data_IF_136059484402
#
_entry.id   IF_136059484402
#
_cell.length_a   1.000
_cell.length_b   1.000
_cell.length_c   1.000
_cell.angle_alpha   90.00
_cell.angle_beta   90.00
_cell.angle_gamma   90.00
#
_symmetry.space_group_name_H-M   'P 1'
#
loop_
_entity.id
_entity.type
_entity.pdbx_description
1 polymer ?
#
# COMPACT_ATOMS: atom_id res chain seq x y z
N UNK A 1 -85.50 -47.70 -20.56
CA UNK A 1 -86.07 -47.96 -21.71
C UNK A 1 -87.31 -47.66 -22.23
N UNK A 2 -86.56 -46.92 -23.73
CA UNK A 2 -87.84 -45.97 -24.09
C UNK A 2 -88.98 -47.06 -24.55
N UNK A 3 -89.98 -46.65 -24.21
CA UNK A 3 -91.53 -47.42 -24.81
C UNK A 3 -91.79 -46.46 -25.87
N UNK A 4 -92.34 -46.82 -27.20
CA UNK A 4 -93.17 -45.93 -27.93
C UNK A 4 -94.17 -45.76 -27.50
N UNK A 5 -94.48 -44.54 -27.74
CA UNK A 5 -96.03 -44.02 -26.60
C UNK A 5 -96.92 -44.18 -27.40
N UNK A 6 -96.71 -44.02 -29.03
CA UNK A 6 -97.80 -44.17 -30.40
C UNK A 6 -98.07 -45.30 -30.93
N UNK A 7 -98.89 -45.90 -30.99
CA UNK A 7 -99.43 -46.37 -32.19
C UNK A 7 -99.22 -47.04 -33.32
N UNK A 8 -98.65 -45.56 -33.82
CA UNK A 8 -98.74 -45.26 -35.29
C UNK A 8 -96.85 -45.41 -35.28
N UNK A 9 -96.05 -45.05 -34.42
CA UNK A 9 -94.67 -45.47 -33.54
C UNK A 9 -94.28 -46.56 -33.61
N UNK A 10 -95.13 -47.77 -33.12
CA UNK A 10 -95.22 -48.86 -33.04
C UNK A 10 -95.39 -50.10 -34.44
N UNK A 11 -96.35 -48.93 -35.17
CA UNK A 11 -96.58 -49.42 -36.53
C UNK A 11 -95.15 -49.40 -37.52
N UNK A 12 -94.95 -48.30 -37.29
CA UNK A 12 -93.97 -47.98 -38.17
C UNK A 12 -92.59 -49.02 -37.84
N UNK A 13 -91.63 -49.02 -36.16
CA UNK A 13 -91.08 -49.68 -35.95
C UNK A 13 -91.10 -51.21 -36.33
N UNK A 14 -92.84 -51.96 -36.17
CA UNK A 14 -93.02 -53.47 -36.42
C UNK A 14 -92.79 -53.50 -38.36
N UNK A 15 -92.88 -52.65 -38.75
CA UNK A 15 -92.75 -52.77 -40.85
C UNK A 15 -91.30 -52.75 -40.74
N UNK A 16 -90.59 -51.96 -39.99
CA UNK A 16 -89.05 -51.82 -40.44
C UNK A 16 -88.58 -53.21 -40.22
N UNK A 17 -88.27 -53.44 -38.72
CA UNK A 17 -88.53 -54.72 -37.97
C UNK A 17 -88.80 -56.07 -39.02
N UNK A 18 -89.85 -56.36 -40.03
CA UNK A 18 -90.42 -57.28 -40.49
C UNK A 18 -89.78 -57.10 -41.98
N UNK A 19 -89.74 -55.88 -42.28
CA UNK A 19 -88.64 -55.92 -43.16
C UNK A 19 -87.31 -56.10 -43.36
N UNK A 20 -86.40 -55.64 -41.91
CA UNK A 20 -85.27 -55.98 -41.61
C UNK A 20 -85.14 -57.89 -41.80
N UNK A 21 -85.99 -58.29 -41.33
CA UNK A 21 -86.07 -59.65 -40.89
C UNK A 21 -86.33 -60.63 -42.51
N UNK A 22 -87.13 -59.78 -43.15
CA UNK A 22 -87.03 -60.56 -44.59
C UNK A 22 -85.96 -60.78 -45.90
N UNK A 23 -85.08 -58.96 -45.31
CA UNK A 23 -84.11 -58.77 -46.11
C UNK A 23 -83.24 -59.98 -45.61
N UNK A 24 -83.04 -59.79 -44.29
CA UNK A 24 -81.95 -60.82 -43.97
C UNK A 24 -82.19 -62.30 -44.23
N UNK A 25 -83.50 -62.27 -44.00
CA UNK A 25 -83.55 -63.95 -44.55
C UNK A 25 -83.29 -64.27 -45.98
N UNK A 26 -83.65 -63.17 -46.84
CA UNK A 26 -82.90 -63.43 -48.47
C UNK A 26 -81.82 -63.31 -48.53
N UNK A 27 -80.87 -62.60 -47.72
CA UNK A 27 -79.07 -62.30 -48.08
C UNK A 27 -78.88 -63.58 -47.73
N UNK A 28 -79.23 -64.87 -47.11
CA UNK A 28 -78.82 -66.16 -46.98
C UNK A 28 -78.64 -67.05 -48.02
N UNK A 29 -79.68 -66.39 -48.98
CA UNK A 29 -79.96 -67.29 -50.13
C UNK A 29 -78.71 -66.68 -51.18
N UNK A 30 -77.99 -67.32 -51.74
CA UNK A 30 -76.90 -67.35 -53.18
C UNK A 30 -77.27 -67.10 -53.85
N UNK A 31 -76.71 -65.47 -54.54
CA UNK A 31 -76.99 -64.95 -55.47
C UNK A 31 -76.29 -65.34 -56.91
N UNK A 32 -75.56 -66.22 -57.00
CA UNK A 32 -75.18 -66.97 -57.82
C UNK A 32 -75.13 -68.32 -57.90
N UNK A 33 -75.67 -68.87 -58.92
CA UNK A 33 -75.63 -70.53 -58.96
C UNK A 33 -74.04 -71.28 -59.19
N UNK A 34 -73.75 -70.85 -58.48
CA UNK A 34 -72.32 -72.04 -58.63
C UNK A 34 -72.58 -73.70 -58.54
N UNK A 35 -71.63 -74.31 -59.12
CA UNK A 35 -72.60 -75.72 -59.70
C UNK A 35 -72.16 -76.04 -58.40
N UNK A 36 -71.09 -76.18 -57.73
CA UNK A 36 -70.83 -76.95 -56.31
C UNK A 36 -71.95 -76.27 -55.06
N UNK A 37 -72.04 -74.92 -55.23
CA UNK A 37 -73.55 -74.35 -54.48
C UNK A 37 -74.61 -74.70 -54.38
N UNK A 38 -75.06 -75.22 -55.70
CA UNK A 38 -76.35 -75.62 -56.02
C UNK A 38 -76.51 -77.04 -55.32
N UNK A 39 -74.91 -77.66 -56.05
CA UNK A 39 -75.62 -79.44 -55.57
C UNK A 39 -75.35 -79.50 -53.89
N UNK A 40 -74.34 -78.62 -53.24
CA UNK A 40 -74.42 -78.81 -51.82
C UNK A 40 -75.45 -78.19 -50.84
N UNK A 41 -75.90 -77.27 -51.19
CA UNK A 41 -77.42 -76.68 -50.98
C UNK A 41 -79.07 -77.35 -51.37
N UNK A 42 -78.99 -77.68 -52.38
CA UNK A 42 -80.23 -78.50 -53.02
C UNK A 42 -80.21 -79.69 -52.53
N UNK A 43 -79.19 -80.92 -52.31
CA UNK A 43 -78.60 -81.62 -51.41
C UNK A 43 -78.80 -81.63 -50.38
N UNK A 44 -78.44 -81.24 -49.56
CA UNK A 44 -78.67 -80.95 -47.84
C UNK A 44 -80.38 -80.75 -47.49
N UNK A 45 -80.86 -79.49 -48.33
CA UNK A 45 -81.93 -79.46 -48.51
C UNK A 45 -83.46 -80.68 -48.92
N UNK A 46 -82.76 -81.31 -49.44
CA UNK A 46 -83.23 -82.85 -50.13
C UNK A 46 -83.19 -83.95 -48.95
N UNK A 47 -82.51 -84.32 -48.32
CA UNK A 47 -81.82 -84.84 -47.20
C UNK A 47 -82.79 -84.76 -45.63
N UNK A 48 -83.06 -83.41 -45.73
CA UNK A 48 -83.87 -82.50 -44.75
C UNK A 48 -85.29 -83.09 -44.98
N UNK A 49 -85.66 -83.21 -45.84
CA UNK A 49 -87.18 -83.35 -46.27
C UNK A 49 -87.76 -82.69 -46.76
N UNK A 50 -87.09 -81.13 -46.88
CA UNK A 50 -87.36 -80.26 -47.34
C UNK A 50 -87.61 -79.89 -48.77
N UNK A 51 -88.40 -80.56 -49.80
CA UNK A 51 -88.51 -80.68 -51.17
C UNK A 51 -89.40 -79.02 -51.65
N UNK A 52 -90.21 -78.28 -51.01
CA UNK A 52 -90.88 -77.41 -50.92
C UNK A 52 -90.26 -76.22 -50.83
N UNK A 53 -88.97 -76.19 -49.81
CA UNK A 53 -87.89 -74.91 -50.16
C UNK A 53 -87.16 -74.97 -51.38
N UNK A 54 -86.54 -76.39 -51.43
CA UNK A 54 -85.74 -76.67 -52.67
C UNK A 54 -86.59 -76.35 -54.11
N UNK A 55 -87.92 -76.94 -54.06
CA UNK A 55 -88.43 -76.59 -55.71
C UNK A 55 -88.65 -74.96 -55.08
N UNK A 56 -89.04 -74.31 -54.28
CA UNK A 56 -89.27 -72.59 -54.02
C UNK A 56 -87.45 -71.90 -54.87
N UNK A 57 -86.82 -72.65 -53.89
CA UNK A 57 -85.40 -71.56 -54.06
C UNK A 57 -84.99 -71.92 -55.86
N UNK A 58 -85.16 -73.71 -56.45
CA UNK A 58 -84.87 -73.82 -57.65
C UNK A 58 -85.97 -72.38 -58.56
N UNK A 59 -87.12 -72.66 -58.14
CA UNK A 59 -88.28 -71.85 -59.10
C UNK A 59 -87.73 -70.20 -58.65
N UNK A 60 -86.72 -69.63 -57.85
CA UNK A 60 -86.45 -68.39 -57.16
C UNK A 60 -85.53 -68.38 -58.55
N UNK A 61 -84.17 -68.89 -58.43
CA UNK A 61 -83.07 -68.74 -59.56
C UNK A 61 -83.84 -69.05 -60.90
N UNK A 62 -84.57 -69.99 -61.32
CA UNK A 62 -85.13 -70.08 -62.74
C UNK A 62 -85.88 -68.38 -63.25
N UNK A 63 -86.62 -68.03 -62.39
CA UNK A 63 -87.30 -66.60 -62.79
C UNK A 63 -86.24 -65.47 -62.21
N UNK A 64 -85.54 -65.55 -61.57
CA UNK A 64 -84.02 -64.28 -61.79
C UNK A 64 -83.52 -64.52 -63.11
N UNK A 65 -82.83 -65.86 -63.57
CA UNK A 65 -82.41 -65.92 -64.28
C UNK A 65 -83.05 -65.65 -65.82
N UNK A 66 -84.34 -65.44 -65.76
CA UNK A 66 -85.23 -65.25 -67.10
C UNK A 66 -85.91 -64.16 -66.85
N UNK A 67 -85.59 -63.15 -65.85
CA UNK A 67 -85.75 -61.74 -65.35
C UNK A 67 -84.86 -61.11 -65.84
N UNK A 68 -83.46 -61.84 -65.60
CA UNK A 68 -81.64 -61.00 -65.80
C UNK A 68 -82.23 -61.23 -67.31
N UNK A 69 -82.46 -62.25 -67.90
CA UNK A 69 -82.21 -62.32 -69.58
C UNK A 69 -83.41 -61.73 -70.53
N UNK A 70 -84.46 -61.40 -69.44
CA UNK A 70 -85.67 -60.22 -70.24
C UNK A 70 -85.25 -58.90 -69.83
N UNK A 71 -84.64 -58.59 -68.65
CA UNK A 71 -84.02 -57.09 -68.43
C UNK A 71 -82.74 -56.82 -69.99
N UNK A 72 -82.07 -57.98 -69.62
CA UNK A 72 -80.89 -57.86 -71.03
C UNK A 72 -81.51 -57.81 -72.53
N UNK A 73 -82.53 -58.36 -72.96
CA UNK A 73 -83.20 -58.26 -73.94
C UNK A 73 -83.84 -57.11 -74.30
N UNK A 74 -84.44 -56.72 -73.19
CA UNK A 74 -85.24 -55.44 -73.42
C UNK A 74 -84.41 -54.14 -73.74
N UNK A 75 -82.95 -54.39 -73.47
CA UNK A 75 -82.05 -52.75 -73.71
C UNK A 75 -81.48 -53.36 -75.53
N UNK A 76 -81.66 -54.31 -75.57
CA UNK A 76 -80.67 -54.79 -77.28
C UNK A 76 -82.27 -54.61 -77.97
N UNK A 77 -83.08 -55.13 -77.57
CA UNK A 77 -84.49 -54.76 -78.91
C UNK A 77 -85.06 -53.58 -78.45
N UNK A 78 -85.27 -52.82 -78.92
CA UNK A 78 -86.12 -51.27 -78.93
C UNK A 78 -87.08 -51.47 -79.50
N UNK A 79 -87.94 -52.70 -79.50
CA UNK A 79 -89.56 -53.01 -80.04
C UNK A 79 -90.59 -53.03 -78.97
N UNK A 80 -91.19 -52.07 -78.79
CA UNK A 80 -92.70 -51.53 -77.74
C UNK A 80 -93.32 -52.50 -77.41
N UNK A 81 -93.47 -53.91 -77.53
CA UNK A 81 -94.02 -54.87 -77.46
C UNK A 81 -94.08 -55.95 -76.00
N UNK A 82 -92.94 -55.56 -75.48
CA UNK A 82 -92.80 -56.56 -73.94
C UNK A 82 -92.88 -56.75 -72.66
N UNK A 83 -93.63 -55.64 -72.43
CA UNK A 83 -93.35 -55.27 -70.99
C UNK A 83 -94.69 -56.05 -70.63
N UNK A 84 -95.30 -56.91 -70.64
CA UNK A 84 -96.52 -57.62 -70.23
C UNK A 84 -95.48 -59.20 -69.16
N UNK A 85 -94.51 -59.04 -70.30
CA UNK A 85 -94.03 -60.54 -69.50
C UNK A 85 -92.61 -60.37 -68.62
N UNK A 86 -92.32 -59.19 -68.51
CA UNK A 86 -91.23 -58.36 -67.74
C UNK A 86 -92.02 -58.28 -65.88
N UNK A 87 -93.15 -57.89 -66.36
CA UNK A 87 -94.09 -57.08 -65.07
C UNK A 87 -94.63 -58.43 -64.42
N UNK A 88 -94.93 -59.39 -65.35
CA UNK A 88 -95.69 -60.74 -64.83
C UNK A 88 -94.50 -61.86 -63.95
N UNK A 89 -93.23 -61.49 -64.58
CA UNK A 89 -92.22 -62.26 -63.95
C UNK A 89 -91.69 -61.87 -63.42
N UNK A 90 -92.03 -60.20 -63.01
CA UNK A 90 -91.77 -59.69 -61.35
C UNK A 90 -92.77 -59.90 -60.45
N UNK A 91 -93.74 -59.81 -60.67
CA UNK A 91 -94.89 -60.41 -59.80
C UNK A 91 -94.77 -61.93 -59.51
N UNK A 92 -94.86 -62.50 -60.23
CA UNK A 92 -94.39 -63.64 -59.79
C UNK A 92 -92.65 -63.86 -58.85
N UNK A 93 -91.73 -63.51 -59.16
CA UNK A 93 -90.69 -63.06 -58.78
C UNK A 93 -90.95 -62.94 -57.09
N UNK A 94 -91.63 -61.66 -57.02
CA UNK A 94 -92.04 -61.12 -55.53
C UNK A 94 -92.98 -62.18 -54.77
N UNK A 95 -94.53 -62.89 -55.50
CA UNK A 95 -95.22 -63.63 -55.02
C UNK A 95 -94.05 -65.31 -54.51
N UNK A 96 -93.01 -65.73 -54.88
CA UNK A 96 -91.88 -66.78 -55.20
C UNK A 96 -91.27 -66.04 -53.47
N UNK A 97 -90.88 -65.24 -53.77
CA UNK A 97 -89.99 -64.54 -52.45
C UNK A 97 -90.81 -64.35 -51.21
N UNK A 98 -91.64 -63.96 -51.52
CA UNK A 98 -92.60 -63.89 -50.39
C UNK A 98 -93.15 -65.32 -49.93
N UNK A 99 -93.67 -66.21 -50.46
CA UNK A 99 -93.59 -67.53 -50.16
C UNK A 99 -92.41 -68.33 -49.62
N UNK A 100 -91.36 -68.16 -50.27
CA UNK A 100 -90.33 -68.54 -49.84
C UNK A 100 -89.64 -68.00 -48.17
N UNK A 101 -89.93 -66.86 -48.05
CA UNK A 101 -89.69 -66.16 -47.03
C UNK A 101 -90.55 -66.58 -46.08
N UNK A 102 -92.27 -67.48 -45.87
CA UNK A 102 -92.95 -67.44 -45.21
C UNK A 102 -92.74 -69.21 -45.16
N UNK A 103 -92.57 -69.96 -46.33
CA UNK A 103 -91.91 -71.43 -45.96
C UNK A 103 -90.38 -71.55 -44.99
N UNK A 104 -89.70 -70.80 -45.17
CA UNK A 104 -88.62 -70.82 -44.65
C UNK A 104 -88.54 -70.49 -43.00
N UNK A 105 -89.29 -69.06 -43.22
CA UNK A 105 -89.86 -69.06 -41.70
C UNK A 105 -90.56 -70.39 -40.92
N UNK A 106 -91.41 -70.98 -41.17
CA UNK A 106 -92.27 -72.15 -41.38
C UNK A 106 -91.50 -73.80 -41.15
N UNK A 107 -90.08 -73.65 -41.47
CA UNK A 107 -89.05 -74.92 -41.50
C UNK A 107 -87.71 -74.44 -40.86
N UNK A 108 -87.60 -74.15 -39.77
CA UNK A 108 -86.29 -73.79 -39.50
C UNK A 108 -84.81 -73.99 -39.73
N UNK A 109 -85.15 -75.60 -39.79
CA UNK A 109 -84.32 -76.66 -39.87
C UNK A 109 -83.68 -76.03 -41.39
N UNK A 110 -84.04 -75.71 -42.57
CA UNK A 110 -84.10 -75.45 -43.96
C UNK A 110 -83.14 -73.79 -43.35
N UNK A 111 -83.70 -72.94 -42.97
CA UNK A 111 -82.91 -71.54 -42.56
C UNK A 111 -81.40 -71.77 -41.85
N UNK A 112 -81.29 -73.13 -40.76
CA UNK A 112 -80.32 -73.39 -40.36
C UNK A 112 -78.89 -73.92 -41.63
N UNK A 113 -79.68 -74.77 -42.23
CA UNK A 113 -79.20 -75.50 -43.13
C UNK A 113 -78.60 -74.44 -44.70
N UNK A 114 -79.75 -72.91 -44.88
CA UNK A 114 -78.81 -71.85 -45.57
C UNK A 114 -77.95 -71.02 -44.82
N UNK A 115 -78.36 -70.85 -43.52
CA UNK A 115 -76.85 -69.94 -43.03
C UNK A 115 -75.64 -70.95 -43.17
N UNK A 116 -75.75 -71.98 -42.54
CA UNK A 116 -74.18 -72.59 -42.55
C UNK A 116 -73.84 -72.48 -44.09
N UNK A 117 -74.39 -72.51 -45.36
CA UNK A 117 -74.10 -72.75 -46.56
C UNK A 117 -73.83 -71.51 -47.05
N UNK A 118 -73.89 -70.17 -46.21
CA UNK A 118 -74.01 -68.86 -47.18
C UNK A 118 -72.70 -68.63 -47.06
N UNK A 119 -71.97 -68.97 -47.83
CA UNK A 119 -70.54 -68.39 -47.89
C UNK A 119 -70.30 -67.44 -49.44
N UNK A 120 -71.16 -66.52 -50.18
CA UNK A 120 -71.91 -65.87 -50.63
C UNK A 120 -72.40 -64.93 -50.46
N UNK A 121 -72.66 -64.21 -49.46
CA UNK A 121 -73.68 -62.85 -49.62
C UNK A 121 -73.71 -61.63 -50.25
N UNK A 122 -74.21 -61.41 -50.79
CA UNK A 122 -74.13 -59.79 -51.67
C UNK A 122 -73.42 -58.92 -50.79
N UNK A 123 -72.41 -58.23 -51.29
CA UNK A 123 -72.02 -57.37 -49.95
C UNK A 123 -72.95 -55.69 -50.25
N UNK A 124 -73.64 -55.93 -51.46
CA UNK A 124 -74.47 -54.71 -51.83
C UNK A 124 -75.73 -54.83 -50.73
N UNK A 125 -76.47 -56.12 -50.44
CA UNK A 125 -77.27 -56.87 -49.85
C UNK A 125 -77.46 -56.30 -48.30
N UNK A 126 -75.96 -56.80 -47.87
CA UNK A 126 -75.25 -56.56 -46.68
C UNK A 126 -75.51 -54.86 -46.19
N UNK A 127 -74.94 -54.46 -46.95
CA UNK A 127 -74.95 -52.81 -46.70
C UNK A 127 -76.64 -52.20 -46.43
N UNK A 128 -77.42 -52.67 -47.21
CA UNK A 128 -78.67 -52.18 -47.09
C UNK A 128 -79.31 -52.78 -46.29
N UNK A 129 -79.16 -53.83 -45.31
CA UNK A 129 -79.37 -54.71 -44.13
C UNK A 129 -79.18 -53.55 -43.12
N UNK A 130 -77.90 -53.02 -42.83
CA UNK A 130 -76.96 -52.14 -42.36
C UNK A 130 -77.56 -50.98 -42.27
N UNK A 131 -77.75 -50.01 -43.24
CA UNK A 131 -78.64 -48.49 -43.38
C UNK A 131 -79.80 -49.32 -42.77
N UNK A 132 -80.78 -49.74 -43.41
CA UNK A 132 -81.77 -49.78 -42.65
C UNK A 132 -81.73 -50.30 -41.23
N UNK A 133 -80.88 -51.13 -40.71
CA UNK A 133 -80.79 -51.11 -39.20
C UNK A 133 -80.22 -49.99 -38.49
N UNK A 134 -79.32 -49.34 -39.24
CA UNK A 134 -79.50 -47.85 -38.49
C UNK A 134 -80.17 -46.91 -38.76
N UNK A 135 -81.17 -46.69 -39.80
CA UNK A 135 -82.37 -46.10 -39.57
C UNK A 135 -83.61 -46.44 -38.68
N UNK A 136 -83.52 -48.12 -38.36
CA UNK A 136 -84.53 -48.30 -37.87
C UNK A 136 -84.26 -47.62 -36.14
N UNK A 137 -82.58 -47.91 -35.95
CA UNK A 137 -81.99 -47.52 -34.49
C UNK A 137 -82.66 -46.10 -34.46
N UNK A 138 -82.46 -45.13 -35.19
CA UNK A 138 -82.21 -43.73 -35.44
C UNK A 138 -83.75 -43.35 -35.35
N UNK A 139 -84.68 -43.76 -36.00
CA UNK A 139 -86.20 -43.87 -36.14
C UNK A 139 -86.96 -44.06 -35.00
N UNK A 140 -86.62 -45.21 -33.82
CA UNK A 140 -86.46 -45.38 -32.86
C UNK A 140 -86.47 -45.00 -32.05
N UNK A 141 -84.97 -44.48 -32.24
CA UNK A 141 -84.94 -43.26 -30.97
C UNK A 141 -85.83 -41.76 -31.23
N UNK A 142 -86.23 -41.09 -32.49
CA UNK A 142 -86.89 -40.25 -32.64
C UNK A 142 -88.26 -40.36 -32.10
N UNK A 143 -88.81 -41.42 -32.45
CA UNK A 143 -89.71 -42.03 -32.09
C UNK A 143 -90.21 -41.90 -30.21
N UNK A 144 -89.21 -42.26 -29.42
CA UNK A 144 -88.71 -42.44 -28.40
C UNK A 144 -88.68 -41.19 -27.59
N UNK A 145 -88.06 -40.44 -28.29
CA UNK A 145 -88.01 -39.05 -27.34
C UNK A 145 -89.11 -38.66 -27.41
N UNK A 146 -89.74 -37.63 -26.33
CA UNK A 146 -90.88 -36.95 -26.28
C UNK A 146 -90.70 -35.04 -26.42
N UNK A 147 -91.05 -34.73 -26.98
CA UNK A 147 -91.23 -33.45 -27.35
C UNK A 147 -90.65 -32.39 -26.17
N UNK A 148 -91.44 -32.90 -24.40
CA UNK A 148 -90.22 -32.14 -23.65
C UNK A 148 -88.77 -32.63 -23.26
N UNK A 149 -88.46 -33.49 -23.86
CA UNK A 149 -87.13 -34.23 -23.63
C UNK A 149 -86.37 -33.91 -24.37
N UNK A 150 -86.46 -33.20 -25.73
CA UNK A 150 -85.99 -32.86 -26.77
C UNK A 150 -86.01 -31.14 -26.90
N UNK A 151 -87.32 -30.58 -25.79
CA UNK A 151 -86.94 -29.31 -25.46
C UNK A 151 -85.95 -28.97 -23.88
N UNK A 152 -85.99 -30.10 -23.43
CA UNK A 152 -84.74 -29.95 -22.53
C UNK A 152 -83.63 -30.02 -22.93
N UNK A 153 -83.10 -31.01 -23.98
CA UNK A 153 -81.50 -31.53 -24.66
C UNK A 153 -81.49 -30.27 -25.59
N UNK A 154 -82.28 -29.61 -26.43
CA UNK A 154 -81.81 -28.48 -26.70
C UNK A 154 -81.31 -26.88 -25.92
N UNK A 155 -82.15 -27.08 -24.85
CA UNK A 155 -81.75 -26.32 -23.57
C UNK A 155 -80.47 -26.26 -23.14
N UNK A 156 -80.27 -27.47 -22.80
CA UNK A 156 -78.87 -27.85 -22.41
C UNK A 156 -77.62 -27.39 -22.90
N UNK A 157 -78.15 -28.27 -24.34
CA UNK A 157 -77.08 -27.74 -25.36
C UNK A 157 -76.74 -25.93 -25.71
N UNK A 158 -77.77 -25.52 -25.19
CA UNK A 158 -77.75 -23.94 -25.06
C UNK A 158 -76.96 -23.24 -24.30
N UNK A 159 -76.88 -23.94 -23.28
CA UNK A 159 -76.70 -23.39 -21.70
C UNK A 159 -75.07 -23.86 -21.84
N UNK A 160 -74.70 -24.93 -22.25
CA UNK A 160 -73.28 -25.54 -22.51
C UNK A 160 -72.56 -24.91 -23.76
N UNK A 161 -73.31 -24.39 -24.43
CA UNK A 161 -72.88 -23.31 -26.07
C UNK A 161 -72.26 -22.09 -25.05
N UNK A 162 -73.58 -21.70 -24.12
CA UNK A 162 -73.21 -20.00 -23.73
C UNK A 162 -72.06 -20.28 -22.56
N UNK A 163 -71.92 -21.47 -21.58
CA UNK A 163 -70.74 -21.52 -20.62
C UNK A 163 -69.58 -21.97 -21.63
N UNK A 164 -69.30 -22.53 -23.12
CA UNK A 164 -67.83 -22.87 -23.26
C UNK A 164 -67.50 -21.56 -23.68
N UNK A 165 -68.78 -20.36 -24.67
CA UNK A 165 -68.01 -19.34 -25.15
C UNK A 165 -67.45 -18.58 -23.88
N UNK A 166 -68.00 -18.30 -22.84
CA UNK A 166 -67.29 -17.99 -21.92
C UNK A 166 -66.35 -18.12 -21.22
N UNK A 167 -66.02 -19.20 -21.25
CA UNK A 167 -64.75 -20.38 -20.47
C UNK A 167 -63.84 -20.08 -21.58
N UNK A 168 -64.16 -19.70 -23.00
CA UNK A 168 -62.85 -19.56 -24.06
C UNK A 168 -62.42 -17.82 -24.25
N UNK A 169 -63.15 -16.93 -24.18
CA UNK A 169 -63.23 -15.35 -23.66
C UNK A 169 -62.30 -15.36 -22.42
N UNK A 170 -62.59 -16.42 -21.16
CA UNK A 170 -61.71 -16.20 -19.93
C UNK A 170 -60.61 -16.61 -20.11
N UNK A 171 -59.87 -17.90 -21.23
CA UNK A 171 -58.98 -18.51 -21.82
C UNK A 171 -57.95 -17.81 -22.71
N UNK A 172 -58.80 -16.79 -23.57
CA UNK A 172 -58.35 -15.92 -24.47
C UNK A 172 -57.60 -14.36 -23.68
N UNK A 173 -58.49 -13.68 -22.24
CA UNK A 173 -58.00 -13.30 -21.56
C UNK A 173 -56.58 -13.13 -20.54
N UNK A 174 -56.82 -14.73 -20.42
CA UNK A 174 -55.88 -14.76 -19.51
C UNK A 174 -54.39 -15.34 -20.55
N UNK A 175 -54.62 -15.83 -21.85
CA UNK A 175 -53.29 -16.06 -22.53
C UNK A 175 -52.84 -14.54 -22.74
N UNK A 176 -53.55 -12.76 -23.21
CA UNK A 176 -53.37 -11.95 -23.29
C UNK A 176 -52.15 -11.46 -22.37
N UNK A 177 -52.88 -11.54 -21.03
CA UNK A 177 -52.77 -11.47 -19.85
C UNK A 177 -51.54 -11.82 -19.60
N UNK A 178 -50.88 -12.98 -19.53
CA UNK A 178 -49.68 -14.09 -19.96
C UNK A 178 -48.63 -13.28 -21.25
N UNK A 179 -49.15 -13.18 -21.91
CA UNK A 179 -48.45 -12.86 -23.03
C UNK A 179 -48.05 -11.45 -22.90
N UNK A 180 -48.97 -10.51 -21.97
CA UNK A 180 -48.06 -8.87 -21.34
C UNK A 180 -47.28 -9.47 -20.63
N UNK A 181 -47.55 -9.81 -19.29
CA UNK A 181 -46.84 -9.91 -18.67
C UNK A 181 -45.34 -10.89 -18.69
N UNK A 182 -45.14 -11.84 -19.97
CA UNK A 182 -43.81 -12.25 -20.67
C UNK A 182 -43.36 -11.24 -21.00
N UNK A 183 -44.10 -10.30 -22.03
CA UNK A 183 -43.16 -8.72 -22.87
C UNK A 183 -43.03 -8.18 -21.70
N UNK A 184 -43.55 -7.67 -20.61
CA UNK A 184 -43.15 -7.18 -19.47
C UNK A 184 -41.82 -7.43 -18.96
N UNK A 185 -41.90 -8.54 -18.48
CA UNK A 185 -40.42 -9.40 -18.11
C UNK A 185 -39.45 -9.76 -19.08
N UNK A 186 -39.54 -9.84 -20.10
CA UNK A 186 -38.91 -9.33 -21.20
C UNK A 186 -37.64 -8.22 -21.33
N UNK A 187 -38.87 -6.85 -20.97
CA UNK A 187 -38.11 -5.85 -20.96
C UNK A 187 -37.41 -5.56 -19.83
N UNK A 188 -38.17 -5.72 -18.94
CA UNK A 188 -36.95 -5.73 -17.37
C UNK A 188 -35.69 -6.24 -17.35
N UNK A 189 -35.88 -7.76 -17.66
CA UNK A 189 -35.11 -8.54 -18.04
C UNK A 189 -33.67 -7.58 -18.88
N UNK A 190 -34.11 -7.45 -20.21
CA UNK A 190 -33.51 -6.51 -21.41
C UNK A 190 -32.72 -5.43 -20.19
N UNK A 191 -33.99 -4.69 -19.82
CA UNK A 191 -32.99 -3.46 -18.81
C UNK A 191 -31.98 -3.81 -17.87
N UNK A 192 -32.46 -4.61 -16.90
CA UNK A 192 -31.62 -4.96 -15.99
C UNK A 192 -29.87 -5.99 -16.85
N UNK A 193 -30.10 -6.14 -17.28
CA UNK A 193 -28.77 -7.17 -18.44
C UNK A 193 -28.24 -5.45 -18.92
N UNK A 194 -28.57 -4.56 -19.23
CA UNK A 194 -28.08 -3.39 -20.02
C UNK A 194 -27.66 -2.61 -18.74
N UNK A 195 -28.10 -2.71 -17.76
CA UNK A 195 -27.86 -1.84 -16.31
C UNK A 195 -26.48 -3.06 -16.14
N UNK A 196 -26.62 -4.33 -16.03
CA UNK A 196 -25.24 -5.10 -15.37
C UNK A 196 -24.45 -5.27 -16.31
N UNK A 197 -24.47 -4.46 -17.44
CA UNK A 197 -23.46 -4.64 -18.77
C UNK A 197 -23.02 -2.67 -18.41
N UNK A 198 -23.36 -2.46 -18.18
CA UNK A 198 -23.00 -0.75 -17.89
C UNK A 198 -21.43 -0.54 -16.48
N UNK A 199 -22.06 -1.39 -15.48
CA UNK A 199 -21.83 -1.67 -14.26
C UNK A 199 -20.64 -2.31 -14.35
N UNK A 200 -20.51 -3.63 -15.27
CA UNK A 200 -19.26 -4.37 -15.21
C UNK A 200 -18.05 -3.12 -15.96
N UNK A 201 -18.80 -2.76 -17.04
CA UNK A 201 -17.45 -1.92 -17.64
C UNK A 201 -17.18 -0.71 -16.90
N UNK A 202 -18.11 -0.02 -15.87
CA UNK A 202 -17.67 1.17 -14.77
C UNK A 202 -16.67 0.29 -14.03
N UNK A 203 -16.98 -0.81 -13.38
CA UNK A 203 -16.02 -1.47 -12.76
C UNK A 203 -14.89 -1.91 -13.12
N UNK A 204 -14.54 -2.36 -14.48
CA UNK A 204 -13.46 -2.52 -15.56
C UNK A 204 -12.33 -1.58 -15.63
N UNK A 205 -13.35 -0.10 -15.67
CA UNK A 205 -12.47 1.39 -15.78
C UNK A 205 -11.95 2.00 -14.37
N UNK A 206 -12.92 1.58 -13.86
CA UNK A 206 -12.31 2.00 -12.36
C UNK A 206 -11.17 1.52 -12.04
N UNK A 207 -10.79 0.02 -11.95
CA UNK A 207 -10.14 -1.08 -11.56
C UNK A 207 -8.63 -1.08 -12.36
N UNK A 208 -8.78 -0.55 -13.62
CA UNK A 208 -7.40 -0.19 -14.62
C UNK A 208 -7.07 0.89 -14.14
N UNK A 209 -8.16 2.11 -13.85
CA UNK A 209 -7.66 3.52 -13.90
C UNK A 209 -7.09 3.16 -12.34
N UNK A 210 -7.54 2.80 -11.79
CA UNK A 210 -6.25 2.62 -10.31
C UNK A 210 -5.00 1.71 -10.03
N UNK A 211 -5.09 0.74 -10.82
CA UNK A 211 -3.83 0.26 -11.16
C UNK A 211 -2.88 1.13 -11.96
N UNK A 212 -3.23 1.63 -13.13
CA UNK A 212 -2.40 2.51 -13.17
C UNK A 212 -1.93 4.05 -12.32
N UNK A 213 -2.89 4.58 -11.24
CA UNK A 213 -2.78 5.17 -10.51
C UNK A 213 -1.70 4.84 -9.14
N UNK A 214 -1.76 3.49 -8.92
CA UNK A 214 -1.13 3.02 -8.18
C UNK A 214 0.64 2.46 -8.60
N UNK A 215 -0.10 2.31 -9.62
CA UNK A 215 1.99 2.26 -10.49
C UNK A 215 2.40 3.99 -10.70
N UNK A 216 1.94 4.43 -10.93
CA UNK A 216 2.22 5.97 -10.90
C UNK A 216 2.97 6.51 -9.52
N UNK A 217 1.61 5.96 -8.40
CA UNK A 217 2.06 6.34 -6.76
C UNK A 217 3.61 5.71 -6.82
N UNK A 218 3.54 4.62 -7.40
CA UNK A 218 4.85 3.49 -6.74
C UNK A 218 5.81 4.11 -7.58
N UNK A 219 6.16 4.27 -9.08
CA UNK A 219 7.04 5.18 -9.40
C UNK A 219 7.60 6.08 -8.53
N UNK A 220 6.49 7.50 -8.97
CA UNK A 220 6.83 8.61 -8.04
C UNK A 220 7.77 8.63 -6.45
N UNK A 221 6.95 7.77 -5.97
CA UNK A 221 7.19 7.56 -4.57
C UNK A 221 9.16 7.10 -4.77
N UNK A 222 9.33 5.98 -5.47
CA UNK A 222 10.78 5.06 -5.77
C UNK A 222 11.57 6.57 -6.44
N UNK A 223 11.16 7.29 -7.12
CA UNK A 223 11.87 8.58 -7.83
C UNK A 223 12.39 9.51 -6.60
N UNK A 224 11.38 9.84 -5.98
CA UNK A 224 11.36 10.63 -4.72
C UNK A 224 12.07 10.29 -3.69
N UNK A 225 12.27 8.51 -3.36
CA UNK A 225 12.99 7.92 -2.36
C UNK A 225 14.51 7.84 -3.02
N UNK A 226 14.56 7.75 -4.15
CA UNK A 226 15.85 7.94 -4.72
C UNK A 226 16.89 9.35 -4.89
N UNK A 227 15.79 10.26 -5.16
CA UNK A 227 16.11 11.49 -5.17
C UNK A 227 16.61 12.43 -3.76
N UNK A 228 15.58 12.14 -2.63
CA UNK A 228 15.99 12.40 -1.69
C UNK A 228 17.03 11.76 -0.86
N UNK A 229 17.32 10.78 -1.42
CA UNK A 229 18.82 9.75 -0.75
C UNK A 229 19.89 10.43 -1.43
N UNK A 230 20.00 10.63 -2.92
CA UNK A 230 20.86 11.13 -3.72
C UNK A 230 21.38 12.42 -2.88
N UNK A 231 20.22 13.32 -2.58
CA UNK A 231 20.48 14.91 -1.68
C UNK A 231 20.87 14.55 -0.44
N UNK A 232 20.44 13.76 0.09
CA UNK A 232 21.67 13.31 1.31
C UNK A 232 22.59 12.71 1.57
N UNK A 233 23.03 12.00 0.39
CA UNK A 233 24.33 11.38 0.06
C UNK A 233 25.10 12.84 -0.29
N UNK A 234 24.84 13.50 -0.85
CA UNK A 234 25.36 14.82 -1.28
C UNK A 234 25.86 15.56 -0.15
N UNK A 235 24.89 16.20 0.38
CA UNK A 235 25.04 16.37 1.83
C UNK A 235 26.07 15.97 2.87
N UNK A 236 26.08 14.73 3.17
CA UNK A 236 26.40 13.82 4.13
C UNK A 236 28.25 14.23 3.83
N UNK A 237 28.58 14.32 2.10
CA UNK A 237 29.76 14.49 1.97
C UNK A 237 30.32 15.61 2.33
N UNK A 238 29.47 16.90 1.46
CA UNK A 238 29.80 17.74 1.86
C UNK A 238 30.51 18.46 3.46
N UNK A 239 29.49 18.00 4.09
CA UNK A 239 29.33 17.95 5.54
C UNK A 239 30.75 17.31 6.43
N UNK A 240 31.11 16.08 5.52
CA UNK A 240 32.79 15.48 5.72
C UNK A 240 33.25 16.18 5.57
N UNK A 241 33.20 16.73 4.01
CA UNK A 241 34.48 17.76 3.68
C UNK A 241 34.74 18.90 4.70
N UNK A 242 33.44 19.52 5.13
CA UNK A 242 33.37 20.86 6.12
C UNK A 242 34.13 20.37 7.46
N UNK A 243 34.03 18.98 7.78
CA UNK A 243 34.80 18.77 9.26
C UNK A 243 35.73 18.55 8.65
N UNK A 244 36.44 17.95 8.26
CA UNK A 244 38.25 17.67 7.70
C UNK A 244 39.03 18.70 7.38
N UNK A 245 37.90 20.01 6.58
CA UNK A 245 38.50 21.55 6.61
C UNK A 245 38.93 21.88 8.00
N UNK A 246 37.77 21.68 8.78
CA UNK A 246 37.84 22.40 9.95
C UNK A 246 39.09 21.78 11.09
N UNK A 247 39.07 20.64 11.10
CA UNK A 247 40.05 19.93 11.78
C UNK A 247 41.39 20.14 11.19
N UNK A 248 41.80 20.00 10.30
CA UNK A 248 42.87 20.71 9.77
C UNK A 248 43.24 22.02 10.24
N UNK A 249 42.39 23.16 10.01
CA UNK A 249 42.21 24.25 10.35
C UNK A 249 43.01 24.64 11.63
N UNK A 250 42.22 23.56 12.62
CA UNK A 250 42.24 23.22 14.21
C UNK A 250 44.03 22.86 13.98
N UNK A 251 44.56 21.76 13.63
CA UNK A 251 45.68 21.53 13.79
C UNK A 251 46.76 22.75 13.09
N UNK A 252 46.66 23.06 11.98
CA UNK A 252 47.35 24.30 11.60
C UNK A 252 47.18 25.65 12.96
N UNK A 253 46.22 25.90 13.46
CA UNK A 253 46.39 26.83 14.79
C UNK A 253 47.33 26.38 15.72
N UNK A 254 46.88 24.95 15.78
CA UNK A 254 47.40 24.56 17.39
C UNK A 254 49.42 24.17 16.61
N UNK A 255 49.50 24.01 15.87
CA UNK A 255 50.87 23.93 15.13
C UNK A 255 51.61 25.34 15.34
N UNK A 256 50.98 26.67 15.30
CA UNK A 256 51.24 27.61 15.08
C UNK A 256 51.10 28.37 16.60
N UNK A 257 50.36 27.98 17.32
CA UNK A 257 50.55 28.48 18.88
C UNK A 257 51.43 27.59 19.59
N UNK A 258 51.52 26.28 19.31
CA UNK A 258 52.59 25.41 19.78
C UNK A 258 54.25 26.23 19.51
N UNK A 259 54.61 27.08 18.07
CA UNK A 259 55.72 27.24 17.87
C UNK A 259 56.25 28.51 18.56
N UNK A 260 54.67 29.75 18.34
CA UNK A 260 54.75 31.32 19.22
C UNK A 260 54.75 30.78 20.72
N UNK A 261 54.02 29.99 21.51
CA UNK A 261 54.52 29.64 22.69
C UNK A 261 55.95 29.24 23.04
N UNK A 262 56.17 28.33 21.92
CA UNK A 262 57.64 27.82 22.20
C UNK A 262 58.56 28.81 22.41
N UNK A 263 58.54 29.76 20.91
CA UNK A 263 59.25 31.00 20.94
C UNK A 263 59.74 32.00 21.79
N UNK A 264 58.04 32.16 22.57
CA UNK A 264 57.93 33.41 23.57
C UNK A 264 58.46 32.59 25.21
N UNK A 265 58.35 31.20 25.35
CA UNK A 265 59.21 30.36 26.56
C UNK A 265 60.64 30.70 26.17
N UNK A 266 61.11 30.27 24.59
CA UNK A 266 62.70 30.63 24.52
C UNK A 266 62.88 32.43 24.79
N UNK A 267 61.99 33.13 24.64
CA UNK A 267 62.62 34.91 24.62
C UNK A 267 62.59 34.85 26.36
N UNK A 268 61.75 34.28 27.05
CA UNK A 268 61.66 34.59 28.60
C UNK A 268 62.43 33.74 29.28
N UNK A 269 63.07 32.69 28.44
CA UNK A 269 64.04 31.80 29.28
C UNK A 269 65.81 32.85 28.66
N UNK A 270 65.56 33.46 27.87
CA UNK A 270 66.56 34.83 27.53
C UNK A 270 66.74 35.66 28.32
N UNK A 271 65.90 36.14 28.33
CA UNK A 271 65.75 37.63 29.22
C UNK A 271 65.32 37.19 30.94
N UNK A 272 64.89 36.43 31.55
CA UNK A 272 65.32 35.80 32.62
C UNK A 272 67.08 35.20 33.04
N UNK A 273 67.55 34.89 32.52
CA UNK A 273 69.33 34.36 32.00
C UNK A 273 69.88 36.14 31.88
N UNK A 274 69.65 36.92 31.10
CA UNK A 274 69.89 37.97 30.97
C UNK A 274 69.93 38.75 32.23
N UNK A 275 68.69 38.96 32.83
CA UNK A 275 68.60 40.16 33.98
C UNK A 275 69.12 38.97 35.38
N UNK A 276 69.39 37.67 35.53
CA UNK A 276 69.95 36.94 36.25
C UNK A 276 71.48 37.32 36.32
N UNK A 277 72.28 37.26 34.98
CA UNK A 277 73.87 37.87 34.88
C UNK A 277 73.23 39.02 35.15
N UNK A 278 72.75 40.01 34.84
CA UNK A 278 73.16 41.40 35.47
C UNK A 278 72.93 41.89 37.45
N UNK A 279 72.01 41.08 37.76
CA UNK A 279 71.75 40.88 39.22
C UNK A 279 73.28 40.56 39.74
N UNK A 280 73.51 39.23 39.08
CA UNK A 280 75.24 38.58 39.60
C UNK A 280 76.43 39.74 39.36
N UNK A 281 76.13 40.56 38.39
CA UNK A 281 77.60 41.22 37.99
C UNK A 281 76.98 42.80 39.07
N UNK A 282 75.82 42.87 39.66
CA UNK A 282 75.27 44.33 40.24
C UNK A 282 75.75 43.54 41.72
N UNK A 283 75.59 42.27 41.89
CA UNK A 283 76.01 42.13 42.97
C UNK A 283 77.77 42.32 43.64
N UNK A 284 77.95 41.20 42.71
CA UNK A 284 79.70 41.43 42.62
C UNK A 284 80.41 43.07 42.37
N UNK A 285 79.33 43.80 41.83
CA UNK A 285 80.37 45.30 42.02
C UNK A 285 79.87 46.12 43.00
N UNK A 286 78.79 45.93 43.41
CA UNK A 286 78.46 46.04 45.09
C UNK A 286 79.15 45.66 46.34
N UNK A 287 79.56 44.25 46.19
CA UNK A 287 80.58 43.39 46.99
C UNK A 287 81.93 44.19 47.00
N UNK A 288 82.56 44.34 45.53
CA UNK A 288 83.72 44.60 45.44
C UNK A 288 83.96 46.37 45.78
N UNK A 289 82.90 47.35 45.86
CA UNK A 289 82.56 48.94 46.82
C UNK A 289 82.60 48.62 47.82
N UNK A 290 81.25 47.57 48.46
CA UNK A 290 81.54 47.29 50.10
C UNK A 290 83.25 46.78 50.48
N UNK A 291 83.78 46.42 49.87
CA UNK A 291 85.32 45.68 50.55
C UNK A 291 86.10 46.62 50.09
N UNK A 292 85.77 47.78 48.88
CA UNK A 292 86.83 49.07 49.17
C UNK A 292 86.34 49.99 50.21
N UNK A 293 85.14 50.23 50.30
CA UNK A 293 85.05 51.16 51.61
C UNK A 293 85.18 50.80 52.83
N UNK A 294 85.67 49.27 53.17
CA UNK A 294 86.24 48.56 54.33
C UNK A 294 87.63 48.93 54.67
N UNK A 295 88.46 48.97 53.27
CA UNK A 295 89.81 49.04 53.19
C UNK A 295 89.78 50.31 53.39
N UNK A 296 89.37 51.52 52.57
CA UNK A 296 89.45 53.02 53.13
C UNK A 296 89.24 53.34 54.08
N UNK A 297 87.79 52.76 55.07
CA UNK A 297 87.67 53.07 56.41
C UNK A 297 89.14 52.25 56.93
N UNK A 298 89.45 51.07 56.93
CA UNK A 298 90.47 50.36 57.83
C UNK A 298 91.57 51.24 57.71
N UNK A 299 92.08 51.53 56.66
CA UNK A 299 92.85 53.35 56.03
C UNK A 299 92.82 54.03 57.01
N UNK A 300 91.59 54.74 57.05
CA UNK A 300 91.48 55.84 57.40
C UNK A 300 91.41 55.95 58.88
N UNK A 301 91.22 54.78 59.68
CA UNK A 301 91.29 54.58 60.96
C UNK A 301 92.33 54.19 61.22
N UNK A 302 93.71 53.53 60.42
CA UNK A 302 95.11 53.51 60.84
C UNK A 302 95.76 54.74 60.83
N UNK A 303 95.42 55.24 59.31
CA UNK A 303 96.46 56.90 59.51
C UNK A 303 95.30 58.16 60.80
N UNK A 304 94.36 57.78 61.04
CA UNK A 304 93.68 58.35 62.58
C UNK A 304 94.56 58.09 63.65
N UNK A 305 94.54 56.79 63.87
CA UNK A 305 95.59 56.35 65.11
C UNK A 305 97.06 56.94 64.62
N UNK A 306 97.51 56.92 63.70
CA UNK A 306 98.72 57.67 63.44
C UNK A 306 99.06 58.94 63.44
N UNK A 307 98.01 59.76 63.14
CA UNK A 307 98.35 61.52 63.51
C UNK A 307 97.63 61.46 65.04
N UNK A 308 97.36 60.63 65.68
CA UNK A 308 96.82 60.61 67.29
C UNK A 308 98.26 60.03 67.75
N UNK A 309 99.06 59.23 67.38
CA UNK A 309 100.31 59.11 68.06
C UNK A 309 101.45 60.30 67.53
N UNK A 310 101.03 60.54 66.75
CA UNK A 310 101.89 62.14 65.75
C UNK A 310 101.51 63.45 66.55
N UNK A 311 100.77 63.32 67.15
CA UNK A 311 100.04 64.68 67.87
C UNK A 311 100.04 64.31 68.81
N UNK A 312 100.26 63.20 70.01
CA UNK A 312 100.58 63.47 71.72
C UNK A 312 101.80 63.44 71.14
N UNK A 313 103.14 62.87 70.30
CA UNK A 313 104.63 63.07 69.95
C UNK A 313 104.82 64.80 69.98
N UNK A 314 104.32 65.62 68.87
CA UNK A 314 104.17 66.65 69.68
C UNK A 314 104.10 67.39 70.39
N UNK A 315 102.90 67.06 71.21
CA UNK A 315 102.50 67.80 72.21
C UNK A 315 103.01 67.37 73.53
N UNK A 316 104.12 66.08 73.44
CA UNK A 316 105.10 65.76 74.42
C UNK A 316 106.49 66.94 73.94
N UNK A 317 106.92 67.00 73.02
CA UNK A 317 108.23 67.66 72.21
C UNK A 317 107.52 69.19 72.31
N UNK A 318 106.24 70.17 72.84
CA UNK A 318 106.08 71.01 73.00
C UNK A 318 106.01 71.74 74.46
N UNK A 319 105.35 70.50 75.40
CA UNK A 319 105.78 70.53 76.77
C UNK A 319 107.42 70.31 77.20
N UNK A 320 108.14 69.60 76.43
CA UNK A 320 109.69 69.31 76.66
C UNK A 320 110.12 71.15 76.26
N UNK A 321 109.98 71.56 75.15
CA UNK A 321 110.72 72.71 74.65
C UNK A 321 110.05 73.78 75.66
N UNK A 322 109.06 74.00 76.09
CA UNK A 322 108.51 74.50 77.30
C UNK A 322 108.77 74.41 78.15
N UNK A 323 109.34 73.23 79.12
CA UNK A 323 110.27 73.17 80.36
C UNK A 323 111.84 73.65 80.23
N UNK A 324 112.12 73.41 78.69
CA UNK A 324 113.25 73.86 78.50
C UNK A 324 113.34 75.25 78.51
N UNK A 325 112.92 76.06 77.37
CA UNK A 325 112.70 77.72 77.60
C UNK A 325 112.86 78.21 79.23
N UNK A 326 111.96 77.35 80.36
CA UNK A 326 111.72 77.89 81.20
C UNK A 326 113.08 77.74 82.48
N UNK A 327 113.29 76.46 82.01
CA UNK A 327 114.98 76.34 82.69
C UNK A 327 115.51 77.66 82.37
N UNK A 328 116.24 77.26 81.03
CA UNK A 328 116.54 78.13 79.95
C UNK A 328 116.76 79.93 80.74
N UNK A 329 115.64 80.31 81.26
CA UNK A 329 115.34 81.58 81.36
C UNK A 329 115.88 81.73 83.26
N UNK A 330 115.38 80.64 84.04
CA UNK A 330 116.00 80.62 85.09
C UNK A 330 117.50 79.96 85.30
N UNK A 331 118.40 79.79 84.34
CA UNK A 331 119.78 79.85 84.28
C UNK A 331 120.25 80.98 84.02
N UNK A 332 119.97 82.01 82.70
CA UNK A 332 119.61 83.28 82.49
C UNK A 332 120.15 83.94 83.88
N UNK A 333 118.87 83.84 84.61
CA UNK A 333 119.07 84.57 85.72
C UNK A 333 119.64 84.46 86.94
N UNK A 334 120.54 83.46 86.96
CA UNK A 334 121.45 82.58 87.83
C UNK A 334 122.83 83.46 87.26
N UNK A 335 123.08 83.05 85.69
CA UNK A 335 124.20 83.77 85.41
C UNK A 335 124.18 85.03 85.51
N UNK A 336 123.32 85.86 85.31
CA UNK A 336 123.44 87.31 85.66
C UNK A 336 123.67 87.67 87.39
N UNK A 337 123.26 86.75 87.50
CA UNK A 337 123.83 87.43 89.57
C UNK A 337 125.00 86.96 89.42
N UNK A 338 125.49 85.88 88.94
CA UNK A 338 126.65 85.87 89.19
C UNK A 338 128.19 87.14 88.29
N UNK A 339 127.85 87.20 87.25
CA UNK A 339 128.36 88.28 86.24
C UNK A 339 128.36 89.57 87.27
N UNK A 340 127.41 90.09 87.99
CA UNK A 340 127.31 91.06 89.02
C UNK A 340 128.23 90.93 89.93
N UNK A 341 128.21 89.51 90.81
CA UNK A 341 129.12 89.36 91.74
C UNK A 341 130.72 89.47 91.07
N UNK A 342 131.03 89.23 90.40
CA UNK A 342 131.71 88.81 89.84
C UNK A 342 132.67 90.37 89.22
N UNK A 343 131.93 91.60 89.14
CA UNK A 343 131.72 92.68 88.70
C UNK A 343 132.53 93.61 89.70
N UNK A 344 132.24 93.40 90.75
CA UNK A 344 132.26 94.10 91.70
C UNK A 344 133.84 93.90 92.29
N UNK A 345 133.70 92.72 92.18
CA UNK A 345 135.18 92.06 92.43
C UNK A 345 136.90 92.80 91.95
N UNK A 346 136.40 92.72 90.82
CA UNK A 346 137.07 93.43 89.49
C UNK A 346 137.13 94.77 89.93
N UNK A 347 136.20 95.75 90.38
CA UNK A 347 136.28 97.19 90.58
C UNK A 347 137.42 97.28 92.06
N UNK A 348 136.93 96.67 92.89
CA UNK A 348 137.73 96.74 93.66
C UNK A 348 139.26 96.45 93.56
N UNK A 349 139.78 95.42 92.71
CA UNK A 349 141.20 95.46 92.78
C UNK A 349 141.68 96.47 92.05
N UNK A 350 140.89 96.97 90.61
CA UNK A 350 141.81 98.15 90.02
C UNK A 350 141.97 99.39 90.93
N UNK A 351 141.35 99.76 92.20
CA UNK A 351 141.45 100.75 92.75
C UNK A 351 142.66 100.54 93.90
N UNK A 352 142.96 99.25 93.98
CA UNK A 352 144.27 99.36 95.02
C UNK A 352 145.52 98.89 94.27
N UNK A 353 145.14 98.63 92.44
CA UNK A 353 146.22 98.54 91.46
C UNK A 353 146.73 100.22 91.53
N UNK A 354 146.00 100.68 91.37
CA UNK A 354 146.36 102.71 90.80
C UNK A 354 147.09 103.24 92.16
N UNK A 355 146.56 102.56 92.99
CA UNK A 355 147.30 103.52 94.54
C UNK A 355 148.50 103.04 94.81
N UNK A 356 149.17 101.72 94.31
CA UNK A 356 150.60 101.23 94.98
C UNK A 356 151.20 101.63 93.27
N UNK A 357 150.87 101.83 92.29
CA UNK A 357 151.78 102.24 91.62
C UNK A 357 151.99 103.86 91.42
N UNK A 358 151.15 104.69 91.71
CA UNK A 358 151.39 105.81 92.16
C UNK A 358 152.22 106.13 93.14
N UNK A 359 152.28 105.40 94.13
CA UNK A 359 153.60 105.34 95.15
C UNK A 359 155.02 104.88 94.68
N UNK A 360 155.25 104.60 93.79
CA UNK A 360 156.58 103.83 93.22
C UNK A 360 157.14 104.95 92.29
N UNK A 361 156.23 105.76 91.09
CA UNK A 361 156.65 106.04 90.20
C UNK A 361 156.79 107.56 91.18
N UNK A 362 156.85 108.09 92.33
CA UNK A 362 156.96 109.38 92.60
C UNK A 362 158.25 109.19 93.57
N UNK A 363 158.16 108.29 94.20
CA UNK A 363 159.79 108.17 94.67
C UNK A 363 160.79 108.38 94.14
N UNK A 364 160.93 107.51 92.43
CA UNK A 364 161.91 107.83 91.46
C UNK A 364 162.23 109.23 90.98
N UNK A 365 161.26 110.08 90.80
CA UNK A 365 161.69 111.30 90.27
C UNK A 365 162.13 112.34 90.89
N UNK A 366 161.28 112.52 92.43
CA UNK A 366 161.68 113.33 93.20
C UNK A 366 163.30 113.65 93.38
N UNK A 367 164.10 112.74 93.40
CA UNK A 367 165.30 112.77 93.52
C UNK A 367 166.62 113.03 93.14
N UNK A 368 166.62 112.92 91.56
CA UNK A 368 167.84 113.81 91.56
C UNK A 368 168.07 114.73 89.88
N UNK A 369 167.39 115.77 89.77
CA UNK A 369 167.83 117.00 89.45
C UNK A 369 167.99 118.33 89.84
N UNK A 370 169.14 118.72 90.48
CA UNK A 370 170.21 119.91 90.10
C UNK A 370 171.49 119.55 89.96
N UNK A 371 171.89 120.15 89.56
CA UNK A 371 173.36 120.93 89.45
C UNK A 371 174.34 120.37 91.07
N UNK A 372 174.88 118.96 91.34
CA UNK A 372 175.07 119.07 92.62
C UNK A 372 176.29 117.98 92.37
N UNK A 373 176.75 117.32 90.77
CA UNK A 373 178.24 117.00 90.81
C UNK A 373 178.89 115.95 89.88
N UNK A 374 178.08 116.19 88.67
CA UNK A 374 179.60 115.90 86.99
C UNK A 374 179.88 114.32 86.76
N UNK A 375 179.24 114.73 85.75
CA UNK A 375 180.17 113.53 84.47
C UNK A 375 179.04 112.35 83.80
N UNK A 376 179.28 112.05 82.64
CA UNK A 376 178.77 112.71 80.51
C UNK A 376 179.07 111.14 79.77
N UNK A 377 178.15 111.10 78.58
CA UNK A 377 177.84 110.65 77.70
C UNK A 377 176.78 109.45 78.11
N UNK A 378 176.60 108.30 76.75
CA UNK A 378 176.39 108.80 75.34
C UNK A 378 175.69 107.58 74.88
N UNK A 379 174.58 108.01 73.70
CA UNK A 379 173.70 107.61 72.97
C UNK A 379 173.18 106.07 72.60
N UNK A 380 172.08 105.80 72.72
CA UNK A 380 172.11 105.16 71.14
C UNK A 380 170.17 104.02 70.80
N UNK A 381 169.40 104.42 69.99
CA UNK A 381 168.94 103.73 69.16
C UNK A 381 167.60 103.27 69.71
N UNK A 382 165.99 103.51 68.62
CA UNK A 382 165.19 102.94 68.08
C UNK A 382 164.67 101.86 68.02
N UNK A 383 163.72 101.05 68.00
CA UNK A 383 162.58 101.40 67.28
C UNK A 383 161.11 100.24 67.14
N UNK A 384 159.94 100.79 66.95
CA UNK A 384 159.28 100.26 66.30
C UNK A 384 158.23 99.49 67.63
#
# INVERSE_FOLDING_TARGET
MHKLTSLEAQRVTSVLDSTLEKLQTLSYIPTEPDADTVDSVVGSLQESGSNNVKSCIQQLWQLEDNYRRSKESAFSNSNFGGNESGFEIGEQLHNTSRTLCRLLRKHPIAMDLLMENSSSRSPALMNVCQYLQDLAAITFRRLSTTVEEEAANTKTLRELTDKQKLSEKDREGLQQNLEFQRAEKDKEVAMLGQTISKLRAELHDITRTNEIEVANIEQSAKENVESAGDAHAARCEELKTETDKLLEAIKNRCAKNAETETALRKRKSKFENELTTKIAAYDQEMGDKQAQIEDLTAKFESEEAELKELQEHFDKVDANTATSDAEAKILAEIAAMDAAADKILGDACVVIQKRARGIIDRAIVAKLKKKKGKGKGKKGKKKK
#
